data_IF_822803018196
#
_entry.id   IF_822803018196
#
_cell.length_a   1.000
_cell.length_b   1.000
_cell.length_c   1.000
_cell.angle_alpha   90.00
_cell.angle_beta   90.00
_cell.angle_gamma   90.00
#
_symmetry.space_group_name_H-M   'P 1'
#
loop_
_entity.id
_entity.type
_entity.pdbx_description
1 polymer ?
#
# COMPACT_ATOMS: atom_id res chain seq x y z
N UNK A 1 -7.57 6.58 23.87
CA UNK A 1 -8.89 7.13 24.90
C UNK A 1 -9.78 6.79 23.31
N UNK A 2 -9.40 7.67 22.01
CA UNK A 2 -10.34 7.88 21.38
C UNK A 2 -10.59 6.25 20.91
N UNK A 3 -9.79 5.56 20.78
CA UNK A 3 -10.15 4.23 20.08
C UNK A 3 -10.84 3.01 21.08
N UNK A 4 -11.77 3.67 22.45
CA UNK A 4 -12.18 3.10 22.97
C UNK A 4 -13.72 3.17 22.54
N UNK A 5 -14.62 1.85 22.43
CA UNK A 5 -15.93 2.08 21.53
C UNK A 5 -16.65 2.85 22.50
N UNK A 6 -16.65 2.62 23.97
CA UNK A 6 -17.64 2.64 24.78
C UNK A 6 -17.71 4.37 25.03
N UNK A 7 -16.31 4.92 24.91
CA UNK A 7 -16.20 6.60 25.20
C UNK A 7 -16.91 6.91 24.01
N UNK A 8 -17.21 6.62 22.48
CA UNK A 8 -18.11 6.51 21.55
C UNK A 8 -19.04 6.43 21.32
N UNK A 9 -19.77 5.94 22.69
CA UNK A 9 -21.04 6.03 23.14
C UNK A 9 -21.86 6.83 23.73
N UNK A 10 -20.96 7.54 24.96
CA UNK A 10 -20.95 8.93 25.85
C UNK A 10 -20.59 10.16 25.04
N UNK A 11 -21.48 10.33 23.94
CA UNK A 11 -21.60 11.33 23.44
C UNK A 11 -21.38 12.95 24.51
N UNK A 12 -21.82 12.79 25.65
CA UNK A 12 -21.45 14.18 26.67
C UNK A 12 -19.84 13.76 26.76
N UNK A 13 -19.35 12.33 27.74
CA UNK A 13 -17.50 12.38 27.62
C UNK A 13 -17.05 12.59 26.64
N UNK A 14 -17.05 12.41 25.12
CA UNK A 14 -16.52 12.64 24.08
C UNK A 14 -16.28 14.43 24.31
N UNK A 15 -17.80 14.92 24.03
CA UNK A 15 -17.58 16.41 24.01
C UNK A 15 -16.48 16.97 24.81
N UNK A 16 -16.93 16.56 25.79
CA UNK A 16 -16.10 17.14 27.05
C UNK A 16 -14.73 17.46 27.06
N UNK A 17 -13.88 16.22 26.62
CA UNK A 17 -12.61 15.51 26.00
C UNK A 17 -12.21 16.45 24.83
N UNK A 18 -12.77 16.36 23.98
CA UNK A 18 -12.73 17.29 22.60
C UNK A 18 -12.82 18.85 23.00
N UNK A 19 -13.53 19.11 24.11
CA UNK A 19 -13.68 20.31 24.29
C UNK A 19 -12.55 21.09 25.37
N UNK A 20 -11.72 20.04 25.69
CA UNK A 20 -10.49 20.28 26.69
C UNK A 20 -9.34 20.15 25.73
N UNK A 21 -9.81 19.83 24.69
CA UNK A 21 -7.99 20.23 23.24
C UNK A 21 -8.36 21.07 22.60
N UNK A 22 -9.67 22.04 22.70
CA UNK A 22 -10.21 23.23 22.21
C UNK A 22 -8.67 24.57 21.97
N UNK A 23 -8.30 25.06 20.84
CA UNK A 23 -7.43 26.28 20.82
C UNK A 23 -7.92 27.45 21.53
N UNK A 24 -7.36 28.11 22.14
CA UNK A 24 -7.93 29.45 22.78
C UNK A 24 -8.73 30.42 21.78
N UNK A 25 -8.06 30.55 20.68
CA UNK A 25 -8.34 30.86 19.36
C UNK A 25 -8.30 29.92 18.19
N UNK A 26 -9.84 29.68 17.20
CA UNK A 26 -9.66 29.55 16.50
C UNK A 26 -9.69 30.23 14.92
N UNK A 27 -8.57 30.03 14.44
CA UNK A 27 -8.28 30.83 13.43
C UNK A 27 -9.35 30.51 12.14
N UNK A 28 -10.08 31.24 11.31
CA UNK A 28 -10.83 31.05 10.08
C UNK A 28 -9.71 30.63 9.26
N UNK A 29 -8.59 30.75 9.03
CA UNK A 29 -8.13 30.48 7.93
C UNK A 29 -8.00 28.74 8.02
N UNK A 30 -8.20 28.08 9.15
CA UNK A 30 -8.18 26.66 9.27
C UNK A 30 -8.81 26.11 8.47
N UNK A 31 -10.53 26.73 8.09
CA UNK A 31 -11.56 25.96 7.43
C UNK A 31 -11.34 26.75 6.12
N UNK A 32 -10.63 26.81 5.81
CA UNK A 32 -10.70 27.88 4.30
C UNK A 32 -10.96 27.36 2.60
N UNK A 33 -10.64 25.94 3.16
CA UNK A 33 -10.40 24.61 1.98
C UNK A 33 -12.28 24.29 2.04
N UNK A 34 -13.32 24.50 3.13
CA UNK A 34 -14.15 24.10 3.40
C UNK A 34 -15.61 24.61 3.24
N UNK A 35 -16.16 24.67 2.48
CA UNK A 35 -17.77 25.66 1.79
C UNK A 35 -18.54 25.71 2.66
N UNK A 36 -18.57 24.65 3.80
CA UNK A 36 -19.82 25.24 5.28
C UNK A 36 -18.64 24.91 6.80
N UNK A 37 -18.43 25.88 7.16
CA UNK A 37 -17.95 26.06 8.20
C UNK A 37 -18.43 25.57 9.57
N UNK A 38 -17.74 24.70 10.46
CA UNK A 38 -18.58 23.98 11.51
C UNK A 38 -18.95 25.33 12.27
N UNK A 39 -20.43 25.18 13.52
CA UNK A 39 -20.46 26.05 14.15
C UNK A 39 -19.87 25.76 15.31
N UNK A 40 -19.69 26.58 16.18
CA UNK A 40 -19.34 26.01 17.46
C UNK A 40 -19.97 25.91 18.74
N UNK A 41 -19.23 24.71 19.42
CA UNK A 41 -20.09 23.56 19.68
C UNK A 41 -20.86 22.48 19.17
N UNK A 42 -21.06 22.62 17.54
CA UNK A 42 -21.04 21.08 17.03
C UNK A 42 -19.88 20.06 17.39
N UNK A 43 -20.23 18.61 17.08
CA UNK A 43 -18.85 17.82 17.49
C UNK A 43 -18.06 17.85 16.30
N UNK A 44 -18.33 18.20 14.36
CA UNK A 44 -17.28 18.26 13.59
C UNK A 44 -16.61 19.61 14.15
N UNK A 45 -16.69 20.73 15.00
CA UNK A 45 -16.24 21.78 15.49
C UNK A 45 -15.40 21.40 16.76
N UNK A 46 -15.67 20.52 17.40
CA UNK A 46 -14.87 19.66 18.50
C UNK A 46 -13.79 19.54 18.37
N UNK A 47 -13.93 18.10 17.02
CA UNK A 47 -12.89 17.56 16.71
C UNK A 47 -11.93 18.29 16.08
N UNK A 48 -12.37 19.31 15.10
CA UNK A 48 -11.92 20.33 14.24
C UNK A 48 -10.74 20.99 15.09
N UNK A 49 -11.41 21.21 16.20
CA UNK A 49 -10.45 22.36 17.32
C UNK A 49 -9.13 21.66 17.59
N UNK A 50 -9.79 20.40 18.45
CA UNK A 50 -8.93 19.31 18.85
C UNK A 50 -7.52 18.72 17.90
N UNK A 51 -8.30 18.75 16.75
CA UNK A 51 -7.36 18.38 15.14
C UNK A 51 -6.03 19.23 15.18
N UNK A 52 -6.50 20.76 15.12
CA UNK A 52 -5.59 22.23 15.02
C UNK A 52 -4.98 21.82 16.22
N UNK A 53 -5.17 21.81 17.56
CA UNK A 53 -3.95 21.74 18.70
C UNK A 53 -2.87 20.36 18.24
N UNK A 54 -3.07 19.19 17.91
CA UNK A 54 -2.44 18.51 18.36
C UNK A 54 -1.67 18.71 16.42
N UNK A 55 -2.22 19.33 15.55
CA UNK A 55 -1.32 19.63 14.67
C UNK A 55 -0.48 20.69 14.89
N UNK A 56 -0.80 21.51 15.88
CA UNK A 56 0.56 22.57 16.65
C UNK A 56 1.21 22.18 17.47
N UNK A 57 1.23 20.57 17.53
CA UNK A 57 1.94 19.88 18.42
C UNK A 57 2.83 19.27 17.62
N UNK A 58 2.51 18.68 16.68
CA UNK A 58 3.20 17.99 15.68
C UNK A 58 3.93 19.01 15.13
N UNK A 59 3.40 20.08 14.20
CA UNK A 59 4.63 21.01 13.29
C UNK A 59 5.79 21.32 14.70
N UNK A 60 5.81 21.66 15.93
CA UNK A 60 6.95 21.54 16.73
C UNK A 60 7.38 20.49 17.18
N UNK A 61 6.93 19.65 17.42
CA UNK A 61 7.69 18.10 17.28
C UNK A 61 8.02 17.66 15.85
N UNK A 62 8.00 17.99 14.82
CA UNK A 62 8.89 17.80 13.67
C UNK A 62 9.93 18.70 13.73
N UNK A 63 10.26 19.32 14.49
CA UNK A 63 11.34 20.10 14.39
C UNK A 63 13.21 19.57 15.63
N UNK A 64 12.10 18.72 16.48
CA UNK A 64 13.56 18.35 17.42
C UNK A 64 13.25 16.58 17.64
N UNK A 65 11.63 15.94 17.54
CA UNK A 65 11.18 14.48 17.73
C UNK A 65 10.74 13.71 16.66
N UNK A 66 11.32 13.04 15.74
CA UNK A 66 10.65 12.30 14.74
C UNK A 66 9.84 11.48 15.28
N UNK A 67 10.20 10.50 16.74
CA UNK A 67 9.65 9.90 17.05
C UNK A 67 8.14 10.51 18.06
N UNK A 68 8.13 11.24 18.86
CA UNK A 68 7.21 12.19 19.05
C UNK A 68 6.08 12.58 17.94
N UNK A 69 6.59 13.67 16.79
CA UNK A 69 6.17 13.79 15.83
C UNK A 69 5.04 12.88 14.96
N UNK A 70 5.88 11.47 15.13
CA UNK A 70 5.07 10.28 14.23
C UNK A 70 3.54 9.45 15.14
N UNK A 71 3.67 9.34 16.64
CA UNK A 71 2.90 9.40 17.95
C UNK A 71 1.42 10.24 17.46
N UNK A 72 2.13 11.58 17.07
CA UNK A 72 0.97 12.65 16.92
C UNK A 72 0.42 12.51 15.74
N UNK A 73 1.27 11.86 14.80
CA UNK A 73 0.00 11.53 13.73
C UNK A 73 -0.73 10.08 13.90
N UNK A 74 0.07 9.01 14.18
CA UNK A 74 -0.97 8.32 15.00
C UNK A 74 -2.22 8.82 15.15
N UNK A 75 -2.33 9.42 16.23
CA UNK A 75 -3.39 10.08 17.09
C UNK A 75 -3.92 11.18 16.39
N UNK A 76 -3.96 11.74 15.18
CA UNK A 76 -4.86 12.32 14.42
C UNK A 76 -5.29 11.19 13.30
N UNK A 77 -5.03 10.32 12.73
CA UNK A 77 -5.25 9.23 12.09
C UNK A 77 -6.43 8.29 13.07
N UNK A 78 -6.45 8.32 14.48
CA UNK A 78 -7.22 8.05 15.42
C UNK A 78 -8.18 8.66 15.25
N UNK A 79 -8.50 9.68 15.52
CA UNK A 79 -9.09 11.16 15.43
C UNK A 79 -10.10 10.98 14.17
N UNK A 80 -9.66 11.07 13.24
CA UNK A 80 -10.11 10.43 12.13
C UNK A 80 -10.94 9.63 11.95
N UNK A 81 -10.28 8.08 12.13
CA UNK A 81 -11.56 7.23 12.20
C UNK A 81 -12.02 7.00 13.28
N UNK A 82 -12.52 8.02 14.74
CA UNK A 82 -13.07 8.14 15.80
C UNK A 82 -14.31 8.84 14.86
N UNK A 83 -13.90 9.54 14.10
CA UNK A 83 -15.10 10.86 13.13
C UNK A 83 -16.18 9.73 12.54
N UNK A 84 -15.50 9.18 11.70
CA UNK A 84 -16.24 7.81 10.93
C UNK A 84 -16.86 6.99 11.32
N UNK A 85 -16.37 6.27 12.48
CA UNK A 85 -17.02 5.07 13.70
C UNK A 85 -18.32 6.33 13.90
N UNK A 86 -18.20 7.50 14.31
CA UNK A 86 -18.78 8.24 15.25
C UNK A 86 -20.60 8.10 14.05
N UNK A 87 -20.17 9.07 13.24
CA UNK A 87 -21.04 8.88 11.42
C UNK A 87 -21.75 7.71 11.49
N UNK A 88 -21.04 6.54 11.01
CA UNK A 88 -21.74 5.51 10.99
C UNK A 88 -22.61 5.01 11.69
N UNK A 89 -22.35 5.40 13.15
CA UNK A 89 -23.52 4.84 13.95
C UNK A 89 -24.69 5.68 14.49
N UNK A 90 -25.14 6.84 13.93
CA UNK A 90 -26.09 7.72 13.39
C UNK A 90 -27.09 7.14 12.71
N UNK A 91 -28.07 5.90 12.81
CA UNK A 91 -29.30 5.63 12.51
C UNK A 91 -30.29 6.27 13.19
N UNK A 92 -31.52 6.95 12.75
CA UNK A 92 -32.54 7.79 13.17
C UNK A 92 -33.57 6.73 14.00
N UNK A 93 -32.45 6.25 15.24
CA UNK A 93 -33.61 5.75 15.84
C UNK A 93 -34.61 7.10 16.97
N UNK A 94 -35.74 7.45 16.79
CA UNK A 94 -36.53 8.46 17.15
C UNK A 94 -36.35 9.58 16.39
N UNK A 95 -37.07 9.71 15.27
CA UNK A 95 -37.46 11.54 15.81
C UNK A 95 -37.01 12.79 16.14
N UNK A 96 -35.71 13.21 16.35
CA UNK A 96 -35.27 14.04 16.47
C UNK A 96 -33.82 14.14 16.22
N UNK A 97 -33.53 14.86 15.14
CA UNK A 97 -31.74 14.69 14.67
C UNK A 97 -30.89 15.05 16.03
N UNK A 98 -29.65 13.61 15.19
CA UNK A 98 -28.78 13.78 16.46
C UNK A 98 -27.26 14.56 15.35
N UNK A 99 -27.81 13.87 13.99
CA UNK A 99 -26.55 14.61 13.10
C UNK A 99 -26.74 15.84 12.11
N UNK A 100 -27.94 16.69 12.49
CA UNK A 100 -28.19 18.17 11.95
C UNK A 100 -27.33 18.85 12.37
N UNK A 101 -26.28 19.22 11.04
CA UNK A 101 -25.14 19.92 11.36
C UNK A 101 -23.69 19.57 10.99
N UNK A 102 -23.47 18.25 11.15
CA UNK A 102 -21.83 17.76 10.79
C UNK A 102 -21.93 17.68 9.43
N UNK A 103 -20.69 18.60 8.98
CA UNK A 103 -20.28 18.99 7.68
C UNK A 103 -19.47 17.61 7.20
N UNK A 104 -20.19 17.37 5.79
CA UNK A 104 -19.97 15.74 4.78
C UNK A 104 -18.15 15.98 4.75
N UNK A 105 -18.03 17.31 4.54
CA UNK A 105 -16.54 17.77 3.94
C UNK A 105 -15.70 17.47 5.08
N UNK A 106 -15.83 17.65 6.62
CA UNK A 106 -14.94 17.38 7.37
C UNK A 106 -13.90 15.93 7.22
N UNK A 107 -14.25 15.05 7.60
CA UNK A 107 -13.85 13.80 7.02
C UNK A 107 -12.63 14.07 5.48
N UNK A 108 -13.34 13.62 4.78
CA UNK A 108 -12.05 14.62 3.51
C UNK A 108 -10.95 15.23 3.60
N UNK A 109 -11.47 16.73 4.41
CA UNK A 109 -10.66 17.67 4.66
C UNK A 109 -9.59 17.63 5.88
N UNK A 110 -9.94 16.85 6.82
CA UNK A 110 -9.02 16.29 7.49
C UNK A 110 -8.06 14.73 7.41
N UNK A 111 -8.73 14.13 6.30
CA UNK A 111 -7.96 13.32 5.81
C UNK A 111 -6.97 13.82 5.01
N UNK A 112 -6.86 14.92 4.17
CA UNK A 112 -5.98 15.56 3.25
C UNK A 112 -5.01 16.09 4.57
N UNK A 113 -5.74 16.86 5.34
CA UNK A 113 -3.92 17.62 5.96
C UNK A 113 -3.78 16.41 6.68
N UNK A 114 -4.02 15.28 7.30
CA UNK A 114 -3.28 14.04 7.68
C UNK A 114 -1.93 13.48 6.59
N UNK A 115 -2.76 13.32 5.25
CA UNK A 115 -1.73 13.29 4.07
C UNK A 115 -0.57 14.01 3.89
N UNK A 116 -0.92 16.00 4.47
CA UNK A 116 0.01 16.88 4.32
C UNK A 116 1.20 16.46 5.46
N UNK A 117 0.54 16.10 6.75
CA UNK A 117 1.11 15.67 7.73
C UNK A 117 2.42 14.53 7.72
N UNK A 118 1.88 13.34 7.06
CA UNK A 118 2.37 11.95 6.93
C UNK A 118 3.45 12.55 5.78
N UNK A 119 3.42 13.42 4.84
CA UNK A 119 4.06 13.71 3.56
C UNK A 119 5.32 14.90 4.29
N UNK A 120 4.95 15.48 5.64
CA UNK A 120 6.10 16.26 6.02
C UNK A 120 7.14 15.71 6.77
N UNK A 121 6.54 14.20 7.54
CA UNK A 121 7.66 13.07 8.24
C UNK A 121 8.12 12.61 6.94
N UNK A 122 7.46 11.88 5.93
CA UNK A 122 8.24 11.21 4.87
C UNK A 122 9.81 12.28 4.27
N UNK A 123 9.58 13.65 4.10
CA UNK A 123 10.67 14.40 3.78
C UNK A 123 11.64 14.82 4.55
N UNK A 124 10.97 15.04 5.62
CA UNK A 124 12.03 14.92 7.29
C UNK A 124 13.47 14.80 6.88
N UNK A 125 14.26 15.72 6.74
CA UNK A 125 15.70 15.30 6.61
C UNK A 125 16.66 14.71 8.19
N UNK A 126 16.85 13.70 8.51
CA UNK A 126 17.27 13.34 9.64
C UNK A 126 18.59 13.85 9.98
N UNK A 127 18.76 14.41 11.55
CA UNK A 127 20.23 14.63 11.89
C UNK A 127 21.04 13.45 12.32
N UNK A 128 22.17 13.23 12.52
CA UNK A 128 22.98 12.86 12.74
C UNK A 128 22.88 11.96 14.06
N UNK A 129 22.10 12.70 14.75
CA UNK A 129 22.20 12.38 16.31
C UNK A 129 21.39 11.84 16.67
N UNK A 130 20.64 11.71 15.90
CA UNK A 130 18.94 10.24 16.79
C UNK A 130 19.23 8.55 17.06
N UNK A 131 20.44 8.79 18.01
CA UNK A 131 21.58 7.65 18.21
C UNK A 131 20.07 6.39 18.60
N UNK A 132 18.89 6.32 19.31
CA UNK A 132 18.75 5.83 20.30
C UNK A 132 17.33 5.28 20.00
N UNK A 133 17.01 4.61 18.70
CA UNK A 133 15.85 3.94 18.37
C UNK A 133 15.93 2.67 17.31
N UNK A 134 15.87 1.69 17.94
CA UNK A 134 16.81 0.18 16.53
C UNK A 134 15.87 0.85 15.74
N UNK A 135 16.79 0.26 14.30
CA UNK A 135 16.50 0.16 13.20
C UNK A 135 15.03 -0.18 12.52
N UNK A 136 14.69 -0.95 13.39
CA UNK A 136 13.59 -2.10 13.55
C UNK A 136 12.51 -1.17 13.76
N UNK A 137 12.10 -0.72 14.65
CA UNK A 137 11.27 0.42 16.00
C UNK A 137 11.15 1.55 14.13
N UNK A 138 11.96 1.97 13.74
CA UNK A 138 12.20 3.03 13.07
C UNK A 138 11.72 2.31 11.50
N UNK A 139 11.82 1.17 10.84
CA UNK A 139 11.00 0.66 10.01
C UNK A 139 9.56 0.41 10.06
N UNK A 140 9.19 -0.21 11.22
CA UNK A 140 7.34 -0.25 11.34
C UNK A 140 7.22 1.50 11.36
N UNK A 141 7.94 2.41 11.92
CA UNK A 141 6.76 3.79 12.17
C UNK A 141 6.77 4.39 10.38
N UNK A 142 7.82 4.27 9.78
CA UNK A 142 7.89 4.77 8.17
C UNK A 142 6.77 3.95 7.55
N UNK A 143 6.44 2.65 8.06
CA UNK A 143 5.64 1.76 7.17
C UNK A 143 4.48 2.42 7.53
N UNK A 144 3.97 2.53 8.46
CA UNK A 144 2.93 3.27 9.40
C UNK A 144 2.30 4.61 8.15
N UNK A 145 3.52 5.80 8.73
CA UNK A 145 3.46 6.85 8.13
C UNK A 145 3.25 6.74 6.22
N UNK A 146 3.48 5.74 6.01
CA UNK A 146 3.50 5.39 4.37
C UNK A 146 2.22 5.58 3.84
N UNK A 147 1.78 4.35 4.88
CA UNK A 147 0.51 3.94 4.65
C UNK A 147 -1.16 5.24 4.75
N UNK A 148 -0.46 6.23 5.75
CA UNK A 148 -1.18 7.36 5.96
C UNK A 148 -1.07 8.23 5.18
N UNK A 149 -0.31 8.31 4.45
CA UNK A 149 0.24 9.04 3.34
C UNK A 149 -0.78 8.86 1.95
N UNK A 150 -0.08 7.57 1.68
CA UNK A 150 -0.72 6.64 0.34
C UNK A 150 -2.70 6.81 0.55
N UNK A 151 -2.73 6.43 1.57
CA UNK A 151 -4.14 6.33 1.97
C UNK A 151 -5.41 7.98 2.23
N UNK A 152 -4.09 8.72 2.32
CA UNK A 152 -4.99 9.86 2.65
C UNK A 152 -4.86 11.27 1.13
N UNK A 153 -3.91 10.79 0.48
CA UNK A 153 -3.50 11.45 -0.97
C UNK A 153 -4.79 11.90 -1.66
N UNK A 154 -4.86 12.78 -2.48
CA UNK A 154 -5.80 12.93 -3.67
C UNK A 154 -6.02 11.90 -4.58
N UNK A 155 -5.01 11.24 -5.08
CA UNK A 155 -5.55 10.02 -5.97
C UNK A 155 -4.16 9.24 -5.22
N UNK A 156 -4.63 7.88 -4.54
CA UNK A 156 -3.59 7.05 -4.23
C UNK A 156 -2.82 6.42 -5.35
N UNK A 157 -3.55 6.28 -7.02
CA UNK A 157 -2.95 5.35 -7.94
C UNK A 157 -1.94 6.79 -8.56
N UNK A 158 -2.28 7.70 -8.90
CA UNK A 158 -1.41 8.83 -9.14
C UNK A 158 -0.08 9.22 -7.98
N UNK A 159 -0.21 9.28 -6.74
CA UNK A 159 0.84 9.16 -5.51
C UNK A 159 2.00 7.60 -5.87
N UNK A 160 1.42 6.55 -5.86
CA UNK A 160 1.79 5.12 -6.33
C UNK A 160 2.70 5.19 -7.64
N UNK A 161 2.23 5.81 -8.97
CA UNK A 161 2.90 6.01 -9.97
C UNK A 161 3.89 7.01 -9.68
N UNK A 162 4.04 7.85 -9.09
CA UNK A 162 4.92 8.88 -9.05
C UNK A 162 6.07 8.10 -7.89
N UNK A 163 5.65 7.73 -6.63
CA UNK A 163 6.64 7.23 -5.78
C UNK A 163 7.14 6.04 -6.83
N UNK A 164 6.77 5.17 -7.36
CA UNK A 164 7.34 3.80 -8.54
C UNK A 164 8.46 4.73 -9.82
N UNK A 165 7.84 5.49 -10.07
CA UNK A 165 8.58 5.70 -11.34
C UNK A 165 9.85 7.03 -11.19
N UNK A 166 9.53 7.45 -10.59
CA UNK A 166 10.02 8.97 -9.80
C UNK A 166 10.83 9.05 -8.81
N UNK A 167 10.64 8.56 -7.53
CA UNK A 167 11.29 8.02 -6.40
C UNK A 167 11.96 7.05 -6.17
N UNK A 168 11.57 5.79 -6.06
CA UNK A 168 12.33 4.74 -6.26
C UNK A 168 13.87 4.49 -6.80
N UNK A 169 13.68 4.86 -8.15
CA UNK A 169 15.06 4.84 -8.89
C UNK A 169 15.94 5.51 -7.89
N UNK A 170 15.83 6.84 -7.82
CA UNK A 170 16.75 7.56 -6.96
C UNK A 170 17.53 7.03 -5.94
N UNK A 171 17.23 6.00 -5.49
CA UNK A 171 17.60 5.69 -3.97
C UNK A 171 18.70 4.25 -4.81
N UNK A 172 18.63 3.72 -5.85
CA UNK A 172 19.71 3.12 -6.83
C UNK A 172 20.83 4.15 -7.10
N UNK A 173 21.21 5.51 -8.04
CA UNK A 173 21.20 6.40 -8.70
C UNK A 173 21.98 6.98 -7.60
N UNK A 174 22.18 7.39 -6.55
CA UNK A 174 22.88 7.96 -4.99
C UNK A 174 23.90 6.88 -4.47
N UNK A 175 23.71 5.94 -4.85
CA UNK A 175 24.58 4.91 -4.37
C UNK A 175 26.60 4.94 -4.73
N UNK A 176 26.26 5.98 -6.17
CA UNK A 176 27.32 6.11 -6.57
C UNK A 176 27.92 7.31 -6.88
N UNK A 177 27.35 8.68 -6.20
CA UNK A 177 27.68 9.98 -6.42
C UNK A 177 27.54 10.47 -4.87
N UNK A 178 28.66 10.97 -4.32
CA UNK A 178 29.32 11.57 -3.24
C UNK A 178 29.33 12.90 -2.99
N UNK A 179 28.30 13.07 -4.35
CA UNK A 179 28.03 14.79 -4.13
C UNK A 179 26.66 14.68 -4.76
N UNK A 180 25.66 14.97 -3.48
CA UNK A 180 24.81 15.86 -4.08
C UNK A 180 23.14 15.34 -3.27
N UNK A 181 23.37 15.18 -1.64
CA UNK A 181 21.73 14.52 -0.29
C UNK A 181 20.54 15.54 -0.67
N UNK A 182 21.01 16.70 -0.90
CA UNK A 182 20.14 17.69 -0.57
C UNK A 182 19.01 17.64 -1.65
N UNK A 183 18.85 16.98 -2.68
CA UNK A 183 17.62 16.36 -4.26
C UNK A 183 16.74 15.40 -3.75
N UNK A 184 16.77 14.29 -2.50
CA UNK A 184 16.25 13.50 -2.68
C UNK A 184 14.57 13.85 -2.09
N UNK A 185 13.48 13.18 -2.86
CA UNK A 185 12.24 13.92 -2.24
C UNK A 185 12.15 13.41 -1.38
N UNK A 186 12.23 12.17 -0.72
CA UNK A 186 11.85 11.23 0.37
C UNK A 186 13.30 10.85 0.95
N UNK A 187 14.10 11.78 2.07
CA UNK A 187 15.21 11.28 2.77
C UNK A 187 15.06 9.95 3.46
N UNK A 188 13.40 9.68 4.18
CA UNK A 188 13.27 8.52 4.79
C UNK A 188 13.14 7.55 4.00
N UNK A 189 13.39 7.39 2.55
CA UNK A 189 13.45 6.30 1.42
C UNK A 189 15.31 6.27 1.50
N UNK A 190 15.79 5.59 2.37
CA UNK A 190 17.15 4.86 2.25
C UNK A 190 17.43 3.76 1.98
N UNK A 191 18.36 3.02 2.13
CA UNK A 191 18.84 1.53 1.72
C UNK A 191 18.35 0.40 2.96
N UNK A 192 18.24 1.23 4.19
CA UNK A 192 17.73 0.61 5.33
C UNK A 192 15.76 0.38 5.24
N UNK A 193 15.02 1.30 4.83
CA UNK A 193 13.61 1.34 4.70
C UNK A 193 13.67 0.83 3.26
N UNK A 194 13.94 0.80 2.19
CA UNK A 194 13.44 0.19 1.01
C UNK A 194 12.89 -0.86 0.73
N UNK A 195 13.02 -1.95 1.77
CA UNK A 195 12.40 -3.18 1.75
C UNK A 195 10.93 -2.93 2.44
N UNK A 196 10.93 -2.23 3.29
CA UNK A 196 9.32 -1.01 3.93
C UNK A 196 8.53 -0.64 2.79
N UNK A 197 9.08 0.38 2.27
CA UNK A 197 8.68 1.44 1.12
C UNK A 197 8.38 0.15 0.07
N UNK A 198 9.36 -0.74 -0.81
CA UNK A 198 8.85 -1.88 -1.40
C UNK A 198 7.46 -2.26 -1.36
N UNK A 199 7.57 -2.88 0.14
CA UNK A 199 6.29 -3.68 0.72
C UNK A 199 5.04 -2.93 0.67
N UNK A 200 5.09 -1.95 1.35
CA UNK A 200 3.56 -0.88 1.31
C UNK A 200 2.91 -0.57 -0.31
N UNK A 201 4.32 -0.24 -1.27
CA UNK A 201 4.24 -0.19 -2.41
C UNK A 201 2.99 -1.34 -3.49
N UNK A 202 3.69 -2.65 -2.98
CA UNK A 202 3.21 -3.21 -3.19
C UNK A 202 1.16 -3.74 -2.86
N UNK A 203 1.33 -3.57 -1.50
CA UNK A 203 0.61 -3.85 -0.82
C UNK A 203 -0.41 -2.99 -1.03
N UNK A 204 -0.31 -1.68 -1.00
CA UNK A 204 -1.45 -0.18 -1.46
C UNK A 204 -2.18 -0.63 -3.47
N UNK A 205 -0.55 -0.87 -3.71
CA UNK A 205 -1.26 -0.67 -5.57
C UNK A 205 -2.92 -2.21 -5.80
N UNK A 206 -2.06 -3.60 -4.46
CA UNK A 206 -2.77 -4.33 -4.62
C UNK A 206 -4.93 -3.97 -3.77
N UNK A 207 -4.30 -3.30 -3.04
CA UNK A 207 -5.90 -2.89 -2.08
C UNK A 207 -6.28 -2.05 -3.35
N UNK A 208 -5.58 -0.77 -3.97
CA UNK A 208 -6.29 0.12 -5.35
C UNK A 208 -6.87 -0.51 -6.03
N UNK A 209 -6.17 -1.41 -6.76
CA UNK A 209 -6.63 -2.37 -7.84
C UNK A 209 -8.12 -3.13 -7.16
N UNK A 210 -7.91 -3.46 -6.09
CA UNK A 210 -8.81 -4.31 -5.60
C UNK A 210 -10.13 -3.64 -5.27
N UNK A 211 -10.37 -2.05 -5.13
CA UNK A 211 -11.34 -1.14 -4.89
C UNK A 211 -12.08 -0.67 -6.20
N UNK A 212 -10.43 -1.37 -7.07
CA UNK A 212 -11.10 -0.60 -8.83
C UNK A 212 -11.93 -1.85 -9.49
N UNK A 213 -11.76 -3.13 -8.69
CA UNK A 213 -12.63 -4.59 -8.88
C UNK A 213 -14.07 -4.13 -8.43
N UNK A 214 -14.30 -3.85 -7.10
CA UNK A 214 -15.58 -3.40 -6.37
C UNK A 214 -16.20 -2.64 -7.29
N UNK A 215 -15.64 -1.93 -7.79
CA UNK A 215 -16.24 -0.34 -8.97
C UNK A 215 -16.90 -1.15 -10.37
N UNK A 216 -16.20 -2.09 -10.72
CA UNK A 216 -15.98 -2.69 -12.00
C UNK A 216 -17.73 -3.44 -12.03
N UNK A 217 -17.32 -4.53 -10.83
CA UNK A 217 -18.68 -5.41 -10.56
C UNK A 217 -20.34 -4.38 -10.01
N UNK A 218 -19.75 -3.29 -9.84
CA UNK A 218 -20.96 -2.32 -9.27
C UNK A 218 -21.29 -1.76 -11.03
N UNK A 219 -20.35 -1.94 -11.59
CA UNK A 219 -20.93 -1.55 -13.44
C UNK A 219 -21.94 -2.09 -14.31
N UNK A 220 -20.86 -3.52 -13.89
CA UNK A 220 -22.15 -5.12 -14.58
C UNK A 220 -23.37 -5.21 -14.10
N UNK A 221 -24.12 -4.78 -13.13
CA UNK A 221 -25.52 -4.27 -12.48
C UNK A 221 -26.09 -3.64 -13.95
N UNK A 222 -27.38 -4.35 -13.58
CA UNK A 222 -28.33 -3.86 -14.93
C UNK A 222 -29.32 -2.17 -14.75
N UNK A 223 -28.85 -1.97 -13.87
CA UNK A 223 -29.32 -0.68 -13.02
C UNK A 223 -28.53 0.75 -14.05
N UNK A 224 -28.98 0.65 -15.05
CA UNK A 224 -28.56 2.21 -16.20
C UNK A 224 -27.05 2.13 -16.37
N UNK A 225 -26.96 1.97 -18.19
CA UNK A 225 -26.06 1.61 -18.27
C UNK A 225 -24.53 2.51 -18.29
N UNK A 226 -23.48 2.20 -17.51
CA UNK A 226 -22.46 3.19 -17.22
C UNK A 226 -22.21 3.80 -18.72
N UNK A 227 -22.36 4.97 -18.01
CA UNK A 227 -21.37 5.55 -19.11
C UNK A 227 -19.91 5.42 -19.91
N UNK A 228 -20.43 5.71 -21.03
CA UNK A 228 -18.49 5.07 -21.65
C UNK A 228 -17.50 5.92 -20.90
N UNK A 229 -17.76 7.55 -21.04
CA UNK A 229 -16.84 7.90 -20.09
C UNK A 229 -16.47 7.35 -18.81
N UNK A 230 -16.97 6.81 -17.78
CA UNK A 230 -17.19 6.12 -16.31
C UNK A 230 -16.34 4.53 -16.99
N UNK A 231 -16.49 4.11 -18.02
CA UNK A 231 -15.79 3.07 -18.38
C UNK A 231 -14.00 3.64 -18.56
N UNK A 232 -14.18 4.26 -19.40
CA UNK A 232 -12.84 4.76 -20.10
C UNK A 232 -11.68 5.34 -18.98
N UNK A 233 -12.44 5.83 -18.23
CA UNK A 233 -12.09 6.42 -16.85
C UNK A 233 -11.70 5.26 -15.90
N UNK A 234 -12.40 4.20 -15.53
CA UNK A 234 -11.78 3.10 -14.93
C UNK A 234 -10.66 2.04 -15.66
N UNK A 235 -11.10 1.82 -16.72
CA UNK A 235 -9.79 1.10 -17.49
C UNK A 235 -9.06 2.02 -17.37
N UNK A 236 -8.71 3.61 -17.68
CA UNK A 236 -7.30 4.10 -16.88
C UNK A 236 -6.69 3.85 -16.06
N UNK A 237 -7.38 3.80 -14.85
CA UNK A 237 -6.91 3.32 -13.32
C UNK A 237 -6.57 1.80 -13.49
N UNK A 238 -7.27 1.25 -14.09
CA UNK A 238 -6.48 0.31 -14.08
C UNK A 238 -5.17 -0.16 -14.87
N UNK A 239 -4.85 0.29 -15.88
CA UNK A 239 -3.70 0.31 -16.82
C UNK A 239 -2.90 1.14 -15.38
N UNK A 240 -3.03 2.34 -14.85
CA UNK A 240 -1.92 2.63 -14.13
C UNK A 240 -1.84 1.93 -13.02
N UNK A 241 -2.82 1.08 -12.44
CA UNK A 241 -2.57 0.09 -11.41
C UNK A 241 -1.64 -1.04 -11.94
N UNK A 242 -1.66 -1.64 -13.08
CA UNK A 242 -1.00 -2.15 -13.79
C UNK A 242 0.96 -1.81 -14.15
N UNK A 243 0.55 -0.78 -14.31
CA UNK A 243 2.00 0.23 -15.01
C UNK A 243 2.71 0.34 -13.47
N UNK A 244 2.02 0.49 -12.19
CA UNK A 244 3.00 0.79 -11.19
C UNK A 244 3.68 -0.78 -10.77
N UNK A 245 2.72 -1.99 -10.74
CA UNK A 245 3.22 -3.02 -10.66
C UNK A 245 4.11 -3.90 -11.52
N UNK A 246 4.21 -3.37 -13.00
CA UNK A 246 5.29 -3.64 -13.70
C UNK A 246 6.58 -2.84 -13.49
N UNK A 247 6.27 -1.94 -12.88
CA UNK A 247 7.64 -0.92 -12.55
C UNK A 247 8.48 -1.44 -11.37
N UNK A 248 7.43 -1.70 -10.75
CA UNK A 248 7.63 -2.79 -9.24
C UNK A 248 8.71 -4.05 -9.16
N UNK A 249 7.94 -4.47 -10.40
CA UNK A 249 8.46 -5.76 -10.66
C UNK A 249 9.97 -5.87 -11.66
N UNK A 250 10.15 -4.74 -12.15
CA UNK A 250 11.09 -4.38 -13.01
C UNK A 250 12.39 -3.77 -12.65
N UNK A 251 11.96 -3.02 -11.14
CA UNK A 251 13.32 -2.42 -10.44
C UNK A 251 13.85 -3.84 -9.62
N UNK A 252 13.87 -5.09 -9.44
CA UNK A 252 14.47 -6.33 -9.18
C UNK A 252 15.12 -6.46 -10.29
N UNK A 253 15.46 -6.18 -11.30
CA UNK A 253 16.34 -5.94 -12.39
C UNK A 253 17.67 -5.33 -11.89
N UNK A 254 17.79 -4.60 -11.41
CA UNK A 254 18.74 -3.45 -11.07
C UNK A 254 19.00 -3.51 -9.33
N UNK A 255 18.79 -4.67 -8.66
CA UNK A 255 18.84 -5.14 -7.05
C UNK A 255 19.14 -6.07 -6.65
N UNK A 256 20.19 -6.68 -5.96
CA UNK A 256 20.60 -8.04 -6.07
C UNK A 256 19.79 -8.61 -4.84
N UNK A 257 19.13 -7.56 -3.77
CA UNK A 257 18.54 -8.31 -2.29
C UNK A 257 17.07 -9.48 -2.86
N UNK A 258 18.24 -10.50 -2.41
CA UNK A 258 17.05 -11.77 -2.48
C UNK A 258 15.61 -11.20 -1.52
N UNK A 259 15.52 -10.55 -0.61
CA UNK A 259 14.38 -10.08 0.27
C UNK A 259 13.38 -9.18 -0.96
N UNK A 260 13.78 -8.52 -1.55
CA UNK A 260 13.08 -7.83 -2.68
C UNK A 260 12.66 -8.35 -4.00
N UNK A 261 13.59 -9.69 -4.02
CA UNK A 261 13.03 -10.70 -5.49
C UNK A 261 11.73 -11.50 -4.96
N UNK A 262 11.83 -12.12 -3.51
CA UNK A 262 10.58 -12.70 -2.77
C UNK A 262 9.69 -11.84 -2.90
N UNK A 263 9.51 -10.64 -2.38
CA UNK A 263 8.90 -9.58 -2.24
C UNK A 263 7.85 -9.74 -4.12
N UNK A 264 8.86 -9.00 -4.37
CA UNK A 264 8.16 -9.11 -6.34
C UNK A 264 7.06 -10.37 -6.77
N UNK A 265 8.17 -11.88 -6.05
CA UNK A 265 7.23 -13.03 -6.78
C UNK A 265 5.79 -13.01 -5.86
N UNK A 266 5.91 -12.66 -4.79
CA UNK A 266 4.67 -12.87 -3.88
C UNK A 266 3.81 -12.16 -4.31
N UNK A 267 4.21 -11.02 -4.46
CA UNK A 267 2.94 -9.91 -5.00
C UNK A 267 2.52 -10.00 -5.90
N UNK A 268 4.11 -9.90 -6.97
CA UNK A 268 3.29 -10.26 -8.66
C UNK A 268 1.93 -11.31 -8.49
N UNK A 269 2.33 -12.31 -7.73
CA UNK A 269 1.38 -13.20 -7.94
C UNK A 269 0.23 -13.09 -7.57
N UNK A 270 0.05 -12.32 -6.41
CA UNK A 270 -1.44 -11.90 -5.63
C UNK A 270 -1.87 -10.59 -6.21
N UNK A 271 -1.32 -9.72 -6.88
CA UNK A 271 -1.83 -8.87 -8.12
C UNK A 271 -2.15 -9.38 -9.21
N UNK A 272 -1.80 -10.66 -9.62
CA UNK A 272 -2.26 -10.95 -10.88
C UNK A 272 -3.46 -11.75 -10.17
N UNK A 273 -3.85 -12.56 -9.11
CA UNK A 273 -5.04 -13.05 -8.81
C UNK A 273 -6.22 -12.32 -8.50
N UNK A 274 -5.70 -10.87 -8.02
CA UNK A 274 -6.71 -9.47 -7.84
C UNK A 274 -7.29 -9.08 -9.19
N UNK A 275 -6.36 -9.00 -10.53
CA UNK A 275 -6.37 -8.76 -12.05
C UNK A 275 -7.27 -9.26 -12.75
N UNK A 276 -7.03 -10.63 -12.39
CA UNK A 276 -7.81 -12.29 -12.48
C UNK A 276 -9.63 -11.89 -12.70
N UNK A 277 -9.83 -11.21 -11.23
CA UNK A 277 -11.26 -10.75 -11.09
C UNK A 277 -12.04 -9.65 -11.48
N UNK A 278 -10.87 -8.90 -12.19
CA UNK A 278 -11.75 -7.87 -13.16
C UNK A 278 -11.45 -8.36 -14.33
N UNK A 279 -11.31 -9.29 -14.72
CA UNK A 279 -11.47 -10.11 -16.52
C UNK A 279 -12.46 -10.07 -17.25
N UNK A 280 -13.64 -10.50 -16.23
CA UNK A 280 -14.90 -10.40 -17.03
C UNK A 280 -15.36 -9.43 -17.51
N UNK A 281 -15.23 -8.37 -16.75
CA UNK A 281 -15.56 -6.80 -16.88
C UNK A 281 -14.40 -6.26 -17.99
N UNK A 282 -13.73 -6.90 -18.55
CA UNK A 282 -12.64 -6.22 -19.05
C UNK A 282 -13.23 -7.08 -20.55
N UNK A 283 -13.44 -8.51 -20.37
CA UNK A 283 -14.31 -9.37 -21.30
C UNK A 283 -15.12 -8.64 -22.20
N UNK A 284 -16.22 -7.78 -21.17
CA UNK A 284 -17.28 -7.24 -21.83
C UNK A 284 -16.79 -6.37 -22.54
N UNK A 285 -16.08 -5.11 -21.72
CA UNK A 285 -15.07 -4.22 -22.27
C UNK A 285 -14.48 -4.06 -23.86
N UNK A 286 -13.71 -5.39 -24.16
CA UNK A 286 -13.18 -5.69 -25.03
C UNK A 286 -13.81 -5.36 -26.49
N UNK A 287 -14.57 -5.43 -27.15
CA UNK A 287 -15.37 -4.82 -28.34
C UNK A 287 -15.23 -3.07 -28.12
N UNK A 288 -15.29 -2.10 -27.65
CA UNK A 288 -15.43 -0.75 -27.54
C UNK A 288 -13.68 -0.38 -27.25
N UNK A 289 -12.79 -0.91 -25.92
CA UNK A 289 -11.91 -0.72 -25.66
C UNK A 289 -10.35 -1.39 -25.77
N UNK A 290 -10.50 -2.10 -27.11
CA UNK A 290 -9.64 -3.08 -27.29
C UNK A 290 -8.42 -3.06 -27.17
N UNK A 291 -7.96 -1.70 -27.57
CA UNK A 291 -6.58 -0.91 -27.35
C UNK A 291 -6.24 -1.02 -26.09
N UNK A 292 -6.48 -0.44 -25.19
CA UNK A 292 -6.19 0.19 -24.20
C UNK A 292 -5.87 -1.51 -23.01
N UNK A 293 -7.51 -2.13 -23.32
CA UNK A 293 -7.50 -3.43 -23.12
C UNK A 293 -6.10 -4.62 -23.15
N UNK A 294 -5.14 -4.52 -24.85
CA UNK A 294 -4.47 -5.14 -24.95
C UNK A 294 -3.19 -4.37 -24.39
N UNK A 295 -3.31 -3.45 -24.15
CA UNK A 295 -2.17 -2.36 -23.68
C UNK A 295 -1.68 -2.80 -22.24
N UNK A 296 -2.76 -2.77 -21.77
CA UNK A 296 -3.06 -3.77 -20.11
C UNK A 296 -2.19 -5.00 -20.05
N UNK A 297 -2.64 -5.67 -20.74
CA UNK A 297 -2.45 -7.56 -20.96
C UNK A 297 -0.49 -7.01 -21.07
N UNK A 298 -0.63 -6.67 -22.62
CA UNK A 298 0.58 -6.14 -22.86
C UNK A 298 1.61 -6.08 -21.75
N UNK A 299 1.41 -4.95 -21.07
CA UNK A 299 2.20 -4.43 -19.79
C UNK A 299 2.37 -5.72 -18.70
N UNK A 300 1.50 -5.83 -18.51
CA UNK A 300 1.06 -7.18 -17.37
C UNK A 300 1.94 -8.32 -18.03
N UNK A 301 1.97 -8.58 -19.13
CA UNK A 301 2.87 -9.58 -19.56
C UNK A 301 4.80 -9.39 -19.57
N UNK A 302 4.74 -8.15 -19.17
CA UNK A 302 6.14 -7.66 -19.14
C UNK A 302 6.79 -8.28 -17.35
N UNK A 303 6.14 -7.64 -17.10
CA UNK A 303 6.42 -8.15 -15.20
C UNK A 303 6.09 -10.07 -15.07
N UNK A 304 5.17 -10.30 -15.77
CA UNK A 304 5.28 -11.61 -15.80
C UNK A 304 6.47 -12.92 -16.22
N UNK A 305 7.25 -12.23 -17.22
CA UNK A 305 8.34 -12.88 -17.82
C UNK A 305 9.46 -12.46 -16.94
N UNK A 306 9.62 -11.16 -16.01
CA UNK A 306 10.76 -10.91 -15.08
C UNK A 306 10.32 -11.91 -13.88
N UNK A 307 9.43 -12.01 -13.27
CA UNK A 307 8.72 -13.10 -12.32
C UNK A 307 9.23 -14.32 -12.71
N UNK A 308 9.10 -14.76 -14.08
CA UNK A 308 9.77 -16.09 -14.22
C UNK A 308 11.03 -16.40 -14.32
N UNK A 309 12.03 -15.33 -14.77
CA UNK A 309 13.28 -14.86 -14.57
C UNK A 309 13.46 -15.37 -13.10
N UNK A 310 12.94 -14.45 -12.30
CA UNK A 310 13.25 -14.52 -10.62
C UNK A 310 13.28 -15.84 -10.04
N UNK A 311 12.02 -16.99 -10.77
CA UNK A 311 11.17 -17.99 -10.20
C UNK A 311 12.79 -19.31 -10.57
N UNK A 312 13.16 -18.86 -11.70
CA UNK A 312 14.33 -19.70 -12.49
C UNK A 312 15.49 -19.81 -11.82
N UNK A 313 16.14 -18.50 -11.90
CA UNK A 313 17.14 -18.26 -10.76
C UNK A 313 17.22 -18.41 -9.59
N UNK A 314 16.44 -18.41 -8.81
CA UNK A 314 15.89 -18.81 -7.34
C UNK A 314 16.32 -20.26 -6.92
N UNK A 315 15.34 -21.15 -8.43
CA UNK A 315 15.47 -22.38 -8.07
C UNK A 315 16.83 -22.81 -7.96
N UNK A 316 17.88 -22.93 -9.19
CA UNK A 316 18.95 -22.95 -9.84
C UNK A 316 20.03 -22.08 -8.18
N UNK A 317 19.85 -21.10 -8.23
CA UNK A 317 20.49 -20.74 -6.78
C UNK A 317 19.82 -21.01 -5.51
N UNK A 318 19.14 -22.21 -4.97
CA UNK A 318 18.76 -22.56 -4.18
C UNK A 318 18.12 -21.35 -2.88
N UNK A 319 17.61 -20.51 -3.43
CA UNK A 319 17.02 -19.48 -2.40
C UNK A 319 15.28 -19.88 -1.96
N UNK A 320 15.77 -20.36 -0.41
CA UNK A 320 14.92 -20.30 -0.32
C UNK A 320 13.68 -19.78 -0.26
N UNK A 321 13.65 -18.65 0.29
CA UNK A 321 13.04 -17.74 0.70
C UNK A 321 12.22 -17.40 -0.48
N UNK A 322 12.70 -17.15 -1.64
CA UNK A 322 11.71 -17.56 -3.12
C UNK A 322 10.95 -18.19 -3.56
N UNK A 323 12.03 -19.55 -3.33
CA UNK A 323 11.62 -21.61 -4.21
C UNK A 323 10.11 -21.43 -3.24
N UNK A 324 9.92 -21.31 -2.16
CA UNK A 324 8.45 -21.61 -1.22
C UNK A 324 7.61 -20.57 -2.15
N UNK A 325 7.45 -19.70 -2.61
CA UNK A 325 6.35 -18.78 -3.20
C UNK A 325 6.42 -19.08 -4.82
N UNK A 326 6.93 -20.20 -5.32
CA UNK A 326 6.98 -20.24 -7.04
C UNK A 326 5.68 -21.27 -7.07
N UNK A 327 4.53 -22.07 -6.15
CA UNK A 327 4.01 -22.60 -6.51
C UNK A 327 2.99 -22.18 -6.66
N UNK A 328 2.17 -20.91 -5.97
CA UNK A 328 1.37 -20.22 -5.78
C UNK A 328 1.31 -19.40 -6.84
N UNK A 329 2.63 -18.38 -7.34
CA UNK A 329 3.03 -17.57 -7.82
C UNK A 329 2.62 -17.79 -9.75
N UNK A 330 3.04 -19.38 -9.96
CA UNK A 330 3.38 -20.20 -11.20
C UNK A 330 2.12 -20.34 -11.71
N UNK A 331 0.61 -20.97 -10.44
CA UNK A 331 -0.19 -21.08 -10.86
C UNK A 331 -1.11 -19.65 -11.04
N UNK A 332 -0.94 -18.58 -10.57
CA UNK A 332 -1.52 -17.06 -11.20
C UNK A 332 -1.10 -16.98 -12.43
N UNK A 333 -0.06 -17.18 -13.05
CA UNK A 333 0.65 -16.86 -13.79
C UNK A 333 -0.15 -17.25 -15.49
N UNK A 334 -0.50 -18.91 -14.73
CA UNK A 334 -0.85 -19.52 -15.98
C UNK A 334 -2.22 -19.68 -15.98
N UNK A 335 -3.29 -19.48 -14.81
CA UNK A 335 -4.07 -18.64 -15.36
C UNK A 335 -4.15 -17.52 -15.61
N UNK A 336 -3.67 -16.06 -15.73
CA UNK A 336 -3.41 -15.10 -16.41
C UNK A 336 -3.41 -15.52 -17.85
N UNK A 337 -2.11 -16.66 -18.36
CA UNK A 337 -2.42 -17.13 -19.59
C UNK A 337 -3.80 -17.78 -20.11
N UNK A 338 -4.09 -18.72 -19.62
CA UNK A 338 -5.59 -19.28 -20.28
C UNK A 338 -6.51 -17.93 -20.60
N UNK A 339 -6.94 -17.09 -19.32
CA UNK A 339 -7.48 -15.80 -19.55
C UNK A 339 -6.97 -15.23 -20.60
N UNK A 340 -6.15 -14.68 -20.85
CA UNK A 340 -5.76 -13.96 -22.25
C UNK A 340 -5.76 -14.79 -23.18
N UNK A 341 -5.57 -16.10 -23.44
CA UNK A 341 -6.04 -17.00 -24.54
C UNK A 341 -7.36 -16.65 -25.17
N UNK A 342 -8.18 -16.94 -23.40
CA UNK A 342 -9.35 -17.64 -23.89
C UNK A 342 -10.46 -15.54 -25.13
N UNK A 343 -9.66 -14.63 -24.21
CA UNK A 343 -10.26 -13.26 -24.85
C UNK A 343 -9.91 -12.88 -25.89
N UNK A 344 -8.52 -13.42 -26.35
CA UNK A 344 -8.16 -13.61 -27.69
C UNK A 344 -8.80 -14.34 -29.05
N UNK A 345 -9.05 -15.46 -28.22
CA UNK A 345 -9.33 -16.65 -29.11
C UNK A 345 -11.43 -16.41 -29.66
N UNK A 346 -11.92 -15.78 -28.31
CA UNK A 346 -13.56 -15.16 -28.55
C UNK A 346 -13.56 -14.01 -28.97
N UNK A 347 -12.63 -13.52 -29.23
CA UNK A 347 -13.05 -12.20 -30.04
C UNK A 347 -12.40 -12.08 -31.32
N UNK A 348 -12.29 -12.82 -32.13
CA UNK A 348 -11.60 -12.88 -33.32
C UNK A 348 -12.37 -12.14 -34.43
N UNK A 349 -11.49 -11.27 -34.66
CA UNK A 349 -11.13 -10.13 -35.14
C UNK A 349 -9.86 -9.93 -35.98
N UNK A 350 -9.64 -10.93 -36.61
CA UNK A 350 -8.00 -10.94 -37.44
C UNK A 350 -6.65 -10.42 -36.36
N UNK A 351 -6.57 -10.28 -35.08
CA UNK A 351 -5.30 -10.31 -33.84
C UNK A 351 -4.18 -11.21 -34.07
N UNK A 352 -3.17 -11.42 -35.12
CA UNK A 352 -2.43 -12.46 -34.79
C UNK A 352 -1.82 -12.38 -33.64
N UNK A 353 -2.15 -13.02 -32.51
CA UNK A 353 -1.70 -13.46 -31.26
C UNK A 353 -0.13 -14.30 -30.91
N UNK A 354 1.09 -13.80 -31.34
CA UNK A 354 2.01 -13.96 -31.57
C UNK A 354 2.44 -14.00 -30.21
N UNK A 355 2.42 -15.30 -29.48
CA UNK A 355 3.15 -16.16 -28.51
C UNK A 355 4.30 -16.43 -28.72
N UNK A 356 5.36 -15.60 -28.58
CA UNK A 356 6.84 -15.78 -28.69
C UNK A 356 7.24 -16.90 -27.78
N UNK A 357 8.26 -17.40 -28.31
CA UNK A 357 8.95 -18.61 -27.65
C UNK A 357 9.58 -18.54 -26.35
N UNK A 358 9.19 -18.67 -25.35
CA UNK A 358 10.61 -18.50 -24.12
C UNK A 358 11.75 -19.45 -23.84
N UNK A 359 12.38 -18.44 -24.70
CA UNK A 359 14.06 -18.59 -24.08
C UNK A 359 14.23 -18.23 -22.78
N UNK A 360 15.03 -18.97 -22.20
CA UNK A 360 15.48 -19.30 -20.79
C UNK A 360 16.83 -18.18 -20.91
N UNK A 361 16.27 -17.18 -20.02
CA UNK A 361 16.96 -16.03 -19.69
C UNK A 361 17.12 -15.39 -18.50
N UNK A 362 18.43 -15.00 -17.93
CA UNK A 362 19.03 -14.51 -16.89
C UNK A 362 18.04 -13.14 -16.99
N UNK A 363 18.37 -12.36 -15.97
CA UNK A 363 17.74 -10.88 -15.57
C UNK A 363 18.37 -9.89 -16.30
N UNK A 364 19.47 -10.18 -16.79
CA UNK A 364 20.35 -9.36 -17.52
C UNK A 364 19.89 -9.54 -19.30
N UNK A 365 18.86 -9.91 -19.62
CA UNK A 365 18.33 -11.04 -20.60
C UNK A 365 19.52 -11.92 -21.62
N UNK A 366 20.70 -12.08 -20.76
CA UNK A 366 21.72 -13.57 -21.54
C UNK A 366 20.88 -14.47 -21.67
N UNK A 367 20.93 -15.78 -22.57
CA UNK A 367 20.54 -16.70 -22.82
C UNK A 367 21.03 -18.20 -21.86
N UNK A 368 20.00 -18.67 -21.20
CA UNK A 368 20.67 -19.65 -20.57
C UNK A 368 20.38 -20.72 -20.80
N UNK A 369 21.06 -21.94 -20.58
CA UNK A 369 21.34 -23.49 -21.49
C UNK A 369 20.18 -23.76 -20.39
N UNK A 370 18.85 -24.47 -21.24
CA UNK A 370 17.45 -25.08 -20.25
C UNK A 370 17.70 -26.29 -19.58
N UNK A 371 19.44 -27.28 -19.52
CA UNK A 371 20.14 -28.32 -19.46
C UNK A 371 20.77 -28.43 -18.09
N UNK A 372 21.21 -26.94 -17.70
CA UNK A 372 22.09 -27.11 -16.95
C UNK A 372 21.74 -27.57 -14.90
N UNK A 373 20.72 -28.53 -15.17
CA UNK A 373 20.18 -28.51 -13.71
C UNK A 373 19.73 -29.99 -13.67
N UNK A 374 20.73 -30.82 -13.81
CA UNK A 374 20.62 -32.24 -13.16
C UNK A 374 21.97 -32.48 -13.08
N UNK A 375 22.02 -32.57 -11.32
CA UNK A 375 22.38 -33.54 -10.36
C UNK A 375 22.97 -33.35 -9.17
N UNK A 376 22.72 -33.60 -7.86
CA UNK A 376 22.98 -33.76 -6.40
C UNK A 376 21.82 -33.63 -5.76
N UNK A 377 21.85 -34.97 -5.64
CA UNK A 377 21.62 -36.22 -4.30
C UNK A 377 20.57 -35.47 -3.26
N UNK A 378 18.97 -36.09 -3.36
CA UNK A 378 18.53 -36.39 -2.23
C UNK A 378 19.34 -36.25 -1.10
N UNK A 379 19.22 -35.66 0.35
CA UNK A 379 19.24 -35.90 1.89
C UNK A 379 18.22 -35.22 2.32
N UNK A 380 17.63 -35.97 2.98
CA UNK A 380 16.27 -35.96 3.62
C UNK A 380 16.89 -34.82 4.81
N UNK A 381 15.99 -33.75 4.88
CA UNK A 381 16.16 -33.39 6.31
C UNK A 381 14.93 -32.83 6.58
N UNK A 382 14.86 -33.66 8.06
CA UNK A 382 13.45 -33.70 9.10
C UNK A 382 13.23 -32.38 9.08
N UNK A 383 11.65 -32.11 9.07
CA UNK A 383 11.29 -30.69 9.64
C UNK A 383 11.25 -30.60 11.04
N UNK A 384 12.09 -29.77 11.53
CA UNK A 384 11.81 -29.24 13.24
C UNK A 384 11.77 -27.44 13.06
N UNK A 385 10.42 -27.65 13.05
CA UNK A 385 10.13 -25.90 12.98
C UNK A 385 9.93 -25.88 14.09
N UNK A 386 10.63 -24.50 15.15
CA UNK A 386 9.81 -23.69 16.28
C UNK A 386 9.30 -22.60 15.99
N UNK A 387 8.32 -22.54 16.22
CA UNK A 387 7.00 -21.20 16.91
C UNK A 387 6.70 -21.84 18.01
N UNK A 388 6.69 -21.13 19.10
CA UNK A 388 5.72 -20.41 20.08
C UNK A 388 5.93 -21.95 21.12
N UNK A 389 6.41 -21.51 22.56
CA UNK A 389 5.92 -22.43 23.45
C UNK A 389 6.65 -20.93 24.86
N UNK A 390 6.06 -20.31 25.12
CA UNK A 390 6.05 -19.21 26.42
C UNK A 390 6.29 -20.25 27.41
N UNK A 391 6.64 -20.73 28.06
CA UNK A 391 7.06 -20.91 29.65
C UNK A 391 8.52 -21.07 30.26
N UNK A 392 8.98 -20.38 30.79
CA UNK A 392 9.81 -20.34 31.71
C UNK A 392 9.80 -19.34 33.21
N UNK A 393 9.59 -19.75 34.34
CA UNK A 393 10.49 -19.21 35.85
C UNK A 393 9.74 -21.04 36.46
N UNK A 394 11.04 -21.10 36.77
CA UNK A 394 11.49 -21.10 37.65
C UNK A 394 12.99 -22.56 37.67
N UNK A 395 14.21 -22.12 38.75
CA UNK A 395 15.38 -23.18 38.32
C UNK A 395 15.15 -24.29 39.37
N UNK A 396 15.98 -25.32 38.77
CA UNK A 396 16.37 -26.55 39.56
C UNK A 396 16.94 -26.11 41.05
N UNK A 397 16.92 -27.08 41.79
CA UNK A 397 17.49 -27.93 42.65
C UNK A 397 18.97 -27.45 43.84
N UNK A 398 18.63 -28.00 44.81
CA UNK A 398 19.93 -28.95 45.72
C UNK A 398 19.24 -29.24 46.84
N UNK A 399 19.36 -30.59 46.93
CA UNK A 399 20.01 -31.50 47.80
C UNK A 399 19.11 -32.91 48.74
N UNK A 400 20.61 -33.68 48.17
CA UNK A 400 20.00 -35.37 49.00
C UNK A 400 20.36 -34.97 50.27
N UNK A 401 20.22 -36.45 51.15
CA UNK A 401 19.53 -37.16 51.61
C UNK A 401 19.62 -37.29 52.99
N UNK A 402 18.57 -37.88 53.63
CA UNK A 402 19.00 -39.24 54.67
C UNK A 402 17.13 -40.21 54.55
#
# INVERSE_FOLDING_TARGET
MLNLPDLLKEKTILSDLLQAFQPLEMSGCFFQEMQLIPSPGNMDYLYSGAYICLGGVFDAATNFSFALASEILLTLEVMVTSIRVFLNRSPCENGKDTCTGFSKEIIPFLCNKLGAYAQKLLMHKRDKDDVDSSLKIKGEMVQKILRIYLGNCPSTLDSLNEIACSVLPQVYSSETSTKDDNHRTFPTLCSATMTVWYRVMHEENISALNNLVKEASLMEKPRGGAKVENVSRLLNKILQSVNVVVFLINMCRNNDKVILHAMAVKYGGKFIDSFLRVFDFLQIQFPMHKDLILQMIKELQKATRTIQTLCSEAKGSKQTAITRKIPATKRSLERFLFHVKALLYTTSSGCSFWMGNLKHKDLMGQVVSSQAYLDGEDDGIKDDDPADAIVDHQPTDVSTPH
#
